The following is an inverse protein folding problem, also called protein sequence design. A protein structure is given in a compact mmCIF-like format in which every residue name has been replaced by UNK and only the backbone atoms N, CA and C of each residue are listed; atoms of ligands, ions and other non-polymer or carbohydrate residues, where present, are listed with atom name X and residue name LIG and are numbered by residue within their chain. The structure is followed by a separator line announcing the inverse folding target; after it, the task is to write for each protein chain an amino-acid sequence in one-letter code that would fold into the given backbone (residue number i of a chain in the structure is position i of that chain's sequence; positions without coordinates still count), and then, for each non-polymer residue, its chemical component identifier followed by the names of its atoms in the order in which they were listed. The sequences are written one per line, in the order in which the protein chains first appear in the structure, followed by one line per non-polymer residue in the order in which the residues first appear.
data_IF_428259309778
#
_entry.id   IF_428259309778
#
_cell.length_a   1.000
_cell.length_b   1.000
_cell.length_c   1.000
_cell.angle_alpha   90.00
_cell.angle_beta   90.00
_cell.angle_gamma   90.00
#
_symmetry.space_group_name_H-M   'P 1'
#
loop_
_entity.id
_entity.type
_entity.pdbx_description
1 polymer ?
#
# COMPACT_ATOMS: atom_id res chain seq x y z
N UNK A 1 -21.16 9.99 2.76
CA UNK A 1 -21.04 10.15 1.59
C UNK A 1 -19.61 10.57 1.04
N UNK A 2 -19.40 10.18 0.06
CA UNK A 2 -17.63 10.31 -0.70
C UNK A 2 -18.66 11.43 -1.77
N UNK A 3 -17.60 12.39 -2.05
CA UNK A 3 -17.82 13.22 -3.14
C UNK A 3 -17.51 13.04 -4.65
N UNK A 4 -18.27 13.57 -5.73
CA UNK A 4 -17.36 12.84 -6.98
C UNK A 4 -16.50 13.41 -7.24
N UNK A 5 -15.32 12.71 -8.07
CA UNK A 5 -13.86 13.45 -8.56
C UNK A 5 -12.90 13.67 -7.06
N UNK A 6 -13.19 13.04 -5.94
CA UNK A 6 -12.32 12.95 -5.15
C UNK A 6 -11.62 11.83 -4.51
N UNK A 7 -10.73 11.92 -4.28
CA UNK A 7 -9.55 10.25 -4.14
C UNK A 7 -9.75 10.09 -2.75
N UNK A 8 -9.80 9.03 -1.97
CA UNK A 8 -9.46 8.94 -0.60
C UNK A 8 -9.30 7.81 -0.78
N UNK A 9 -7.46 8.14 -1.25
CA UNK A 9 -6.59 6.54 -0.37
C UNK A 9 -6.47 6.39 0.90
N UNK A 10 -6.47 5.24 0.71
CA UNK A 10 -5.80 4.60 2.44
C UNK A 10 -4.37 3.98 2.15
N UNK A 11 -4.29 3.67 3.07
CA UNK A 11 -2.87 2.87 3.14
C UNK A 11 -2.84 1.83 3.88
N UNK A 12 -2.44 0.68 2.94
CA UNK A 12 -2.29 -0.94 2.85
C UNK A 12 -0.80 -1.55 3.34
N UNK A 13 -0.04 -1.38 4.59
CA UNK A 13 0.59 -1.62 5.00
C UNK A 13 0.87 -3.53 4.95
N UNK A 14 0.17 -4.67 4.69
CA UNK A 14 -0.22 -5.60 4.25
C UNK A 14 -0.90 -6.05 3.64
N UNK A 15 -1.00 -7.55 3.19
CA UNK A 15 -2.17 -8.09 2.85
C UNK A 15 -3.14 -8.26 2.74
N UNK A 16 -3.69 -8.56 4.64
CA UNK A 16 -4.94 -7.80 5.67
C UNK A 16 -5.13 -7.25 5.66
N UNK A 17 -4.21 -5.30 5.46
CA UNK A 17 -4.89 -4.24 5.72
C UNK A 17 -5.51 -4.17 4.27
N UNK A 18 -5.10 -4.21 3.08
CA UNK A 18 -5.87 -4.86 1.48
C UNK A 18 -7.00 -5.31 1.24
N UNK A 19 -6.83 -6.70 2.10
CA UNK A 19 -8.22 -6.57 1.82
C UNK A 19 -9.76 -6.44 2.55
N UNK A 20 -8.99 -6.13 3.69
CA UNK A 20 -10.09 -5.27 4.61
C UNK A 20 -10.33 -3.76 3.85
N UNK A 21 -9.67 -2.72 3.58
CA UNK A 21 -9.30 -1.91 2.63
C UNK A 21 -10.55 -2.74 1.23
N UNK A 22 -10.64 -3.07 0.69
CA UNK A 22 -11.48 -4.05 -0.01
C UNK A 22 -12.74 -3.67 0.15
N UNK A 23 -12.64 -4.49 1.42
CA UNK A 23 -14.01 -4.92 2.05
C UNK A 23 -14.89 -3.77 2.48
N UNK A 24 -13.51 -2.63 2.73
CA UNK A 24 -14.84 -1.28 3.45
C UNK A 24 -14.61 -0.28 2.08
N UNK A 25 -14.81 -0.74 0.86
CA UNK A 25 -15.00 -0.13 -0.55
C UNK A 25 -14.05 0.98 -0.87
N UNK A 26 -12.72 0.82 -0.52
CA UNK A 26 -11.52 1.57 -0.90
C UNK A 26 -11.60 1.15 -2.64
N UNK A 27 -11.47 2.65 -3.16
CA UNK A 27 -11.12 2.63 -4.66
C UNK A 27 -9.78 2.96 -4.92
N UNK A 28 -8.89 3.66 -3.76
CA UNK A 28 -7.13 3.79 -4.12
C UNK A 28 -6.89 3.19 -2.60
N UNK A 29 -5.65 2.97 -3.23
CA UNK A 29 -4.77 2.16 -1.96
C UNK A 29 -3.47 2.45 -2.13
N UNK A 30 -2.94 2.81 -0.98
CA UNK A 30 -1.02 3.37 -0.76
C UNK A 30 -0.24 2.14 -0.22
N UNK A 31 1.11 2.23 -0.51
CA UNK A 31 1.21 1.41 -0.10
C UNK A 31 2.99 2.22 -0.04
N UNK A 32 3.96 1.99 1.46
CA UNK A 32 5.09 3.07 1.66
C UNK A 32 6.37 2.34 1.31
N UNK A 33 7.67 2.39 0.62
CA UNK A 33 9.12 1.97 1.02
C UNK A 33 9.96 3.35 2.15
N UNK A 34 10.49 2.95 2.26
CA UNK A 34 11.80 4.11 2.53
C UNK A 34 13.02 3.78 1.35
N UNK A 35 13.68 4.84 1.50
CA UNK A 35 14.81 5.18 0.68
C UNK A 35 16.19 4.73 1.47
N UNK A 36 16.27 4.76 3.08
CA UNK A 36 17.33 4.75 3.52
C UNK A 36 16.78 3.19 4.25
N UNK A 37 18.15 1.85 4.10
CA UNK A 37 17.82 0.84 5.24
C UNK A 37 17.91 1.12 6.73
N UNK A 38 18.45 2.14 7.31
CA UNK A 38 18.14 2.42 8.98
C UNK A 38 16.60 3.29 9.01
N UNK A 39 16.20 4.03 8.65
CA UNK A 39 14.91 4.04 8.19
C UNK A 39 13.51 2.78 8.14
N UNK A 40 14.12 2.19 6.98
CA UNK A 40 13.36 0.48 7.23
C UNK A 40 13.63 -0.23 8.19
N UNK A 41 14.50 -0.56 8.45
CA UNK A 41 15.19 -1.70 9.87
C UNK A 41 14.22 -0.65 11.00
N UNK A 42 14.21 0.40 10.94
CA UNK A 42 13.70 1.11 12.24
C UNK A 42 12.14 1.34 12.69
N UNK A 43 11.42 1.01 10.89
CA UNK A 43 9.93 1.43 10.57
C UNK A 43 9.38 0.33 10.50
N UNK A 44 9.48 -0.79 9.49
CA UNK A 44 9.57 -2.04 9.27
C UNK A 44 9.71 -3.24 9.45
N UNK A 45 11.09 -3.21 10.40
CA UNK A 45 11.91 -4.13 10.60
C UNK A 45 12.64 -5.01 9.51
N UNK A 46 12.06 -4.58 8.22
CA UNK A 46 13.22 -5.03 7.02
C UNK A 46 13.75 -4.49 6.24
N UNK A 47 14.80 -4.96 5.23
CA UNK A 47 15.13 -4.51 4.21
C UNK A 47 14.07 -3.66 3.41
N UNK A 48 14.98 -2.52 2.27
CA UNK A 48 14.13 -1.74 1.19
C UNK A 48 13.73 -3.33 0.53
N UNK A 49 14.52 -3.80 0.01
CA UNK A 49 14.54 -5.07 -0.86
C UNK A 49 13.20 -6.11 -0.40
N UNK A 50 13.02 -6.45 0.67
CA UNK A 50 12.37 -7.51 1.64
C UNK A 50 10.61 -6.50 1.32
N UNK A 51 11.10 -5.02 1.73
CA UNK A 51 9.56 -3.92 2.01
C UNK A 51 9.30 -4.69 0.55
N UNK A 52 9.68 -4.51 -0.60
CA UNK A 52 9.33 -4.09 -1.83
C UNK A 52 8.89 -5.66 -2.14
N UNK A 53 9.56 -7.00 -1.70
CA UNK A 53 8.90 -8.16 -2.18
C UNK A 53 7.70 -8.43 -1.13
N UNK A 54 7.26 -7.85 0.04
CA UNK A 54 5.91 -7.66 0.24
C UNK A 54 5.14 -6.97 -0.07
N UNK A 55 5.41 -5.91 -0.70
CA UNK A 55 4.49 -5.46 -1.52
C UNK A 55 3.96 -5.65 -2.79
N UNK A 56 4.77 -6.66 -3.31
CA UNK A 56 4.34 -7.06 -4.65
C UNK A 56 3.00 -8.07 -4.87
N UNK A 57 3.04 -8.85 -3.90
CA UNK A 57 1.55 -9.40 -3.56
C UNK A 57 0.64 -8.46 -3.66
N UNK A 58 0.41 -7.52 -2.96
CA UNK A 58 -0.52 -6.38 -3.13
C UNK A 58 -0.36 -5.84 -4.09
N UNK A 59 0.28 -5.09 -4.88
CA UNK A 59 0.28 -4.45 -6.04
C UNK A 59 -0.47 -5.64 -7.08
N UNK A 60 -0.18 -6.81 -7.01
CA UNK A 60 -0.53 -7.85 -7.81
C UNK A 60 -2.27 -7.71 -8.36
N UNK A 61 -2.59 -8.04 -6.20
CA UNK A 61 -4.04 -8.00 -6.16
C UNK A 61 -4.82 -6.71 -6.40
N UNK A 62 -4.16 -5.79 -5.99
CA UNK A 62 -4.86 -4.55 -6.32
C UNK A 62 -5.03 -4.22 -7.60
N UNK A 63 -3.75 -4.14 -8.99
CA UNK A 63 -4.04 -4.11 -9.86
C UNK A 63 -5.09 -5.80 -10.48
N UNK A 64 -5.34 -6.55 -10.24
CA UNK A 64 -6.54 -7.80 -10.53
C UNK A 64 -7.79 -7.34 -10.10
N UNK A 65 -8.17 -6.16 -9.21
CA UNK A 65 -9.74 -5.52 -8.45
C UNK A 65 -9.21 -3.74 -9.62
N UNK A 66 -8.43 -3.90 -10.43
CA UNK A 66 -8.29 -2.54 -11.17
C UNK A 66 -8.45 -1.39 -10.27
N UNK A 67 -7.93 -1.46 -8.94
CA UNK A 67 -7.62 -0.49 -7.60
C UNK A 67 -6.14 -0.02 -8.30
N UNK A 68 -6.25 1.61 -8.24
CA UNK A 68 -4.98 2.56 -8.42
C UNK A 68 -4.15 2.45 -6.90
N UNK A 69 -3.04 1.83 -7.09
CA UNK A 69 -1.55 2.02 -5.94
C UNK A 69 -1.22 3.24 -5.93
N UNK A 70 -0.72 4.24 -4.96
CA UNK A 70 -0.02 5.07 -4.61
C UNK A 70 1.19 4.32 -4.18
N UNK A 71 2.12 4.90 -4.41
CA UNK A 71 3.96 4.66 -3.95
C UNK A 71 4.51 5.78 -2.94
N UNK A 72 4.45 5.77 -1.50
CA UNK A 72 5.10 6.43 -0.98
C UNK A 72 6.93 6.41 -0.96
N UNK A 73 7.78 6.93 -1.17
CA UNK A 73 9.23 6.93 -0.46
C UNK A 73 9.40 7.57 0.35
N UNK A 74 10.45 7.76 1.38
CA UNK A 74 10.70 7.70 2.78
C UNK A 74 12.29 8.17 2.90
#
# INVERSE_FOLDING_TARGET
NRMPGVSYPVLTPNMKGFEKAVEAGANEVAVFVAASEKFSQKNINCSIVESIERFRPIIAAAHKNEIPVRGYIS
#
